data_IF_131742974166
#
_entry.id   IF_131742974166
#
_cell.length_a   1.000
_cell.length_b   1.000
_cell.length_c   1.000
_cell.angle_alpha   90.00
_cell.angle_beta   90.00
_cell.angle_gamma   90.00
#
_symmetry.space_group_name_H-M   'P 1'
#
loop_
_entity.id
_entity.type
_entity.pdbx_description
1 polymer ?
#
# COMPACT_ATOMS: atom_id res chain seq x y z
N UNK A 1 -10.50 17.25 -22.86
CA UNK A 1 -11.09 18.14 -21.43
C UNK A 1 -10.17 17.26 -20.43
N UNK A 2 -8.82 17.22 -20.65
CA UNK A 2 -7.82 16.55 -19.52
C UNK A 2 -8.09 17.41 -18.12
N UNK A 3 -8.70 16.71 -17.55
CA UNK A 3 -8.73 16.83 -16.23
C UNK A 3 -7.35 16.92 -15.58
N UNK A 4 -6.94 18.57 -15.16
CA UNK A 4 -5.38 18.72 -14.69
C UNK A 4 -5.49 17.76 -13.48
N UNK A 5 -5.60 16.65 -12.90
CA UNK A 5 -5.14 15.68 -11.89
C UNK A 5 -3.96 16.42 -11.15
N UNK A 6 -3.62 17.15 -10.14
CA UNK A 6 -2.01 17.74 -9.15
C UNK A 6 -1.60 16.07 -9.26
N UNK A 7 -0.40 16.27 -9.37
CA UNK A 7 0.01 15.37 -9.10
C UNK A 7 0.18 14.39 -7.75
N UNK A 8 -0.30 13.43 -7.71
CA UNK A 8 -0.63 12.97 -6.10
C UNK A 8 0.68 13.14 -5.21
N UNK A 9 2.15 12.90 -6.37
CA UNK A 9 3.38 13.02 -5.73
C UNK A 9 4.65 13.97 -6.35
N UNK A 10 4.96 14.93 -5.66
CA UNK A 10 5.84 15.70 -6.18
C UNK A 10 7.30 15.54 -6.93
N UNK A 11 7.35 16.25 -7.94
CA UNK A 11 8.35 15.94 -9.06
C UNK A 11 9.68 15.31 -8.30
N UNK A 12 10.12 15.05 -7.42
CA UNK A 12 11.46 14.47 -6.44
C UNK A 12 10.95 12.97 -6.11
N UNK A 13 9.52 12.81 -5.86
CA UNK A 13 9.18 11.17 -5.81
C UNK A 13 8.48 10.52 -6.78
N UNK A 14 8.90 10.87 -8.11
CA UNK A 14 7.80 10.01 -9.68
C UNK A 14 8.05 8.74 -9.32
N UNK A 15 9.25 8.26 -8.37
CA UNK A 15 9.30 6.99 -8.40
C UNK A 15 8.55 6.16 -7.73
N UNK A 16 8.28 6.99 -6.61
CA UNK A 16 6.81 6.30 -5.76
C UNK A 16 5.45 6.32 -6.46
N UNK A 17 5.28 7.17 -7.50
CA UNK A 17 3.96 6.45 -8.56
C UNK A 17 4.08 5.26 -9.11
N UNK A 18 5.28 5.08 -9.72
CA UNK A 18 5.54 3.18 -10.18
C UNK A 18 5.51 2.28 -9.05
N UNK A 19 5.23 2.24 -7.54
CA UNK A 19 5.51 1.74 -6.41
C UNK A 19 3.32 1.80 -5.97
N UNK A 20 3.46 3.14 -6.26
CA UNK A 20 1.94 2.99 -5.88
C UNK A 20 1.09 2.19 -7.22
N UNK A 21 1.45 2.23 -7.90
CA UNK A 21 0.61 1.62 -9.36
C UNK A 21 0.75 0.07 -8.91
N UNK A 22 1.86 -0.54 -8.52
CA UNK A 22 1.95 -1.83 -8.57
C UNK A 22 1.58 -2.35 -7.42
N UNK A 23 0.91 -1.64 -6.18
CA UNK A 23 0.63 -1.70 -5.01
C UNK A 23 -1.09 -2.08 -5.67
N UNK A 24 -1.30 -1.12 -6.29
CA UNK A 24 -3.44 -1.71 -6.75
C UNK A 24 -4.03 -3.07 -6.88
N UNK A 25 -5.08 -3.21 -6.91
CA UNK A 25 -5.95 -4.86 -7.49
C UNK A 25 -5.95 -4.42 -8.65
N UNK A 26 -5.63 -5.37 -9.54
CA UNK A 26 -6.28 -5.32 -11.23
C UNK A 26 -8.05 -5.55 -11.28
N UNK A 27 -8.51 -5.44 -10.42
CA UNK A 27 -10.20 -5.85 -9.56
C UNK A 27 -10.73 -4.69 -9.92
N UNK A 28 -10.02 -4.28 -8.32
CA UNK A 28 -10.50 -2.98 -7.74
C UNK A 28 -10.25 -1.78 -8.09
N UNK A 29 -8.59 -1.59 -8.46
CA UNK A 29 -7.86 -0.37 -8.66
C UNK A 29 -6.93 -0.16 -7.43
N UNK A 30 -8.06 0.23 -5.83
CA UNK A 30 -7.79 0.07 -4.96
C UNK A 30 -6.22 -0.68 -4.25
N UNK A 31 -5.50 0.23 -3.29
CA UNK A 31 -4.73 -1.16 -2.76
C UNK A 31 -5.17 -2.20 -2.19
N UNK A 32 -4.21 -3.26 -1.83
CA UNK A 32 -4.69 -4.49 -1.48
C UNK A 32 -5.01 -4.77 -0.42
N UNK A 33 -6.19 -5.18 -0.20
CA UNK A 33 -7.05 -5.30 0.91
C UNK A 33 -6.51 -7.13 1.60
N UNK A 34 -5.48 -7.42 2.15
CA UNK A 34 -5.29 -8.74 2.14
C UNK A 34 -5.19 -9.66 0.97
N UNK A 35 -4.04 -9.39 0.61
CA UNK A 35 -2.96 -9.58 -0.35
C UNK A 35 -3.14 -11.36 -0.89
N UNK A 36 -3.78 -11.58 -1.79
CA UNK A 36 -3.68 -13.25 -1.91
C UNK A 36 -3.14 -13.52 -3.52
N UNK A 37 -1.95 -14.06 -3.61
CA UNK A 37 -1.18 -14.24 -4.56
C UNK A 37 -2.12 -15.94 -5.06
N UNK A 38 -1.75 -15.82 -6.72
CA UNK A 38 -1.81 -17.27 -6.72
C UNK A 38 -0.68 -17.82 -7.26
N UNK A 39 -0.06 -18.87 -6.91
CA UNK A 39 1.47 -19.30 -6.97
C UNK A 39 1.58 -19.92 -8.21
N UNK A 40 0.50 -20.45 -9.47
CA UNK A 40 0.61 -20.72 -10.73
C UNK A 40 1.57 -19.48 -11.49
N UNK A 41 1.03 -18.25 -11.34
CA UNK A 41 0.99 -17.27 -12.28
C UNK A 41 1.82 -15.72 -11.13
N UNK A 42 1.81 -15.95 -10.08
CA UNK A 42 2.52 -14.66 -9.15
C UNK A 42 1.82 -13.53 -9.44
N UNK A 43 -0.01 -13.49 -10.02
CA UNK A 43 -0.32 -12.81 -10.05
C UNK A 43 -1.35 -12.41 -8.55
N UNK A 44 -1.80 -11.24 -8.16
CA UNK A 44 -2.00 -10.55 -6.56
C UNK A 44 -3.39 -9.94 -6.63
N UNK A 45 -4.33 -9.89 -5.70
CA UNK A 45 -5.44 -9.89 -5.70
C UNK A 45 -6.11 -9.46 -4.06
N UNK A 46 -6.79 -8.19 -3.71
CA UNK A 46 -7.45 -8.81 -2.53
C UNK A 46 -8.33 -10.08 -2.18
N UNK A 47 -8.21 -10.20 -1.17
CA UNK A 47 -9.00 -11.83 -1.14
C UNK A 47 -10.04 -11.93 -1.62
N UNK A 48 -11.19 -10.96 -1.03
CA UNK A 48 -12.57 -10.34 -1.26
C UNK A 48 -12.99 -10.45 -3.21
N UNK A 49 -11.84 -10.05 -3.70
CA UNK A 49 -11.57 -9.70 -4.95
C UNK A 49 -11.23 -11.22 -5.86
N UNK A 50 -10.50 -12.11 -5.84
CA UNK A 50 -10.14 -12.91 -6.37
C UNK A 50 -11.27 -14.38 -5.93
N UNK A 51 -11.71 -14.28 -5.00
CA UNK A 51 -12.87 -15.07 -4.28
C UNK A 51 -13.82 -15.11 -5.14
N UNK A 52 -14.26 -13.64 -5.49
CA UNK A 52 -15.77 -13.57 -5.68
C UNK A 52 -15.66 -13.54 -7.42
N UNK A 53 -14.05 -13.31 -8.41
CA UNK A 53 -14.21 -13.80 -9.31
C UNK A 53 -14.07 -15.00 -9.54
N UNK A 54 -13.09 -15.98 -8.82
CA UNK A 54 -13.12 -17.66 -9.12
C UNK A 54 -14.49 -18.08 -8.45
N UNK A 55 -15.57 -17.61 -8.06
CA UNK A 55 -16.75 -17.68 -7.89
C UNK A 55 -17.66 -18.04 -9.29
N UNK A 56 -17.20 -16.90 -10.31
CA UNK A 56 -17.96 -16.53 -11.45
C UNK A 56 -16.70 -17.52 -12.46
N UNK A 57 -15.50 -17.52 -12.47
CA UNK A 57 -15.03 -18.52 -13.54
C UNK A 57 -12.95 -19.05 -13.10
N UNK A 58 -13.29 -20.30 -13.02
CA UNK A 58 -12.07 -20.64 -12.34
C UNK A 58 -10.56 -20.16 -13.11
N UNK A 59 -10.33 -19.25 -13.06
CA UNK A 59 -8.95 -18.85 -13.47
C UNK A 59 -9.11 -17.35 -13.14
N UNK A 60 -6.76 -16.90 -13.57
CA UNK A 60 -6.53 -16.01 -13.72
C UNK A 60 -7.36 -14.93 -14.06
N UNK A 61 -8.03 -13.97 -13.75
CA UNK A 61 -8.30 -12.46 -14.69
C UNK A 61 -7.55 -11.74 -15.11
N UNK A 62 -5.89 -11.70 -15.00
CA UNK A 62 -5.28 -11.23 -16.64
C UNK A 62 -4.31 -12.16 -16.95
N UNK A 63 -3.86 -13.72 -16.62
CA UNK A 63 -3.04 -14.31 -17.34
C UNK A 63 -4.06 -15.56 -18.10
N UNK A 64 -4.89 -15.75 -17.64
CA UNK A 64 -6.36 -16.93 -17.72
C UNK A 64 -6.13 -18.05 -17.58
N UNK A 65 -5.07 -18.35 -16.59
CA UNK A 65 -4.58 -19.62 -15.88
C UNK A 65 -5.02 -20.11 -15.25
N UNK A 66 -5.85 -22.05 -15.08
CA UNK A 66 -6.39 -21.87 -14.38
C UNK A 66 -6.13 -21.94 -13.16
N UNK A 67 -7.35 -21.61 -11.69
CA UNK A 67 -7.20 -21.15 -10.43
C UNK A 67 -8.27 -21.66 -10.09
N UNK A 68 -7.84 -22.59 -8.82
CA UNK A 68 -8.85 -22.81 -7.49
C UNK A 68 -8.72 -22.21 -6.69
N UNK A 69 -9.56 -22.26 -5.64
CA UNK A 69 -9.64 -20.90 -4.50
C UNK A 69 -8.66 -21.84 -3.48
N UNK A 70 -8.56 -22.77 -3.07
CA UNK A 70 -7.54 -23.63 -2.22
C UNK A 70 -6.45 -23.18 -2.67
N UNK A 71 -5.82 -23.00 -4.10
CA UNK A 71 -4.41 -22.71 -3.99
C UNK A 71 -4.27 -21.34 -3.82
N UNK A 72 -4.99 -20.62 -3.39
CA UNK A 72 -5.02 -18.87 -2.97
C UNK A 72 -4.23 -19.17 -1.43
N UNK A 73 -2.69 -18.17 -1.80
CA UNK A 73 -2.22 -17.86 -0.82
C UNK A 73 -1.92 -16.53 -0.19
N UNK A 74 -2.00 -16.37 1.20
CA UNK A 74 -1.63 -14.93 1.68
C UNK A 74 -0.27 -14.36 1.05
N UNK A 75 -0.22 -13.18 0.71
CA UNK A 75 0.89 -12.85 0.52
C UNK A 75 1.38 -11.60 1.68
N UNK A 76 1.81 -11.75 2.87
CA UNK A 76 1.79 -10.74 3.74
C UNK A 76 2.79 -9.69 3.35
N UNK A 77 3.09 -9.96 2.50
CA UNK A 77 4.84 -8.54 1.69
C UNK A 77 3.81 -8.14 1.69
N UNK A 78 2.89 -8.09 0.73
CA UNK A 78 1.93 -6.61 0.48
C UNK A 78 1.64 -5.95 1.26
N UNK A 79 1.09 -6.76 2.22
CA UNK A 79 0.32 -6.38 3.16
C UNK A 79 1.12 -5.45 3.95
N UNK A 80 2.35 -5.52 4.06
CA UNK A 80 3.26 -4.28 4.85
C UNK A 80 3.82 -3.19 3.97
N UNK A 81 4.08 -3.94 3.14
CA UNK A 81 4.21 -3.06 2.01
C UNK A 81 3.55 -1.63 1.99
N UNK A 82 1.70 -2.00 1.91
CA UNK A 82 1.06 -1.15 1.73
C UNK A 82 0.77 -0.50 3.38
N UNK A 83 1.52 -0.37 4.41
CA UNK A 83 1.44 0.04 5.70
C UNK A 83 2.47 0.95 5.63
N UNK A 84 3.96 0.53 4.78
CA UNK A 84 4.98 1.50 4.64
C UNK A 84 4.73 2.48 3.69
N UNK A 85 4.25 1.97 2.32
CA UNK A 85 4.53 3.10 1.61
C UNK A 85 3.03 4.26 2.11
N UNK A 86 1.70 3.92 3.00
CA UNK A 86 0.69 4.45 3.64
C UNK A 86 1.80 5.88 4.58
N UNK A 87 2.48 5.08 5.02
CA UNK A 87 3.56 6.01 6.46
C UNK A 87 4.09 7.33 5.48
N UNK A 88 4.99 6.56 4.45
CA UNK A 88 5.71 7.63 3.53
C UNK A 88 4.82 8.58 2.91
N UNK A 89 3.80 8.41 2.24
CA UNK A 89 2.91 9.24 2.06
C UNK A 89 2.04 10.48 3.00
N UNK A 90 1.93 10.07 4.35
CA UNK A 90 1.74 10.61 5.23
C UNK A 90 2.79 11.58 5.57
N UNK A 91 4.06 11.05 5.66
CA UNK A 91 5.12 11.56 5.82
C UNK A 91 5.61 12.90 5.16
N UNK A 92 5.50 12.22 3.94
CA UNK A 92 5.88 13.41 2.79
C UNK A 92 4.77 14.46 2.57
N UNK A 93 3.45 14.23 2.59
CA UNK A 93 2.60 15.57 2.90
C UNK A 93 2.40 15.96 4.26
N UNK A 94 2.93 15.44 5.34
CA UNK A 94 3.07 16.52 6.65
C UNK A 94 4.45 17.12 6.47
N UNK A 95 5.63 16.80 5.96
CA UNK A 95 6.88 17.40 5.88
C UNK A 95 6.62 18.83 4.70
N UNK A 96 5.53 18.68 3.78
CA UNK A 96 5.20 19.66 2.63
C UNK A 96 4.10 20.87 3.79
N UNK A 97 3.77 20.30 4.96
CA UNK A 97 2.41 20.62 5.62
C UNK A 97 3.89 21.47 6.87
N UNK A 98 4.64 20.74 7.40
CA UNK A 98 5.84 21.44 8.31
C UNK A 98 6.17 22.59 7.72
N UNK A 99 6.46 22.92 6.37
CA UNK A 99 7.07 24.23 5.86
C UNK A 99 5.80 25.14 5.43
N UNK A 100 4.77 24.73 5.60
CA UNK A 100 3.47 25.87 5.02
C UNK A 100 2.31 26.33 5.89
N UNK A 101 2.66 25.12 7.73
CA UNK A 101 1.45 25.85 8.80
C UNK A 101 2.02 26.42 9.64
N UNK A 102 2.39 27.30 10.12
CA UNK A 102 2.12 27.75 11.68
C UNK A 102 0.90 27.43 11.90
N UNK A 103 1.44 27.13 13.68
CA UNK A 103 -0.08 27.15 14.59
C UNK A 103 -1.15 25.71 14.29
N UNK A 104 -0.95 25.30 15.38
CA UNK A 104 -1.63 24.78 16.75
C UNK A 104 -2.66 23.32 16.56
N UNK A 105 -2.39 22.81 15.41
CA UNK A 105 -3.28 21.04 15.69
C UNK A 105 -2.74 20.14 15.91
N UNK A 106 -1.48 20.41 16.08
CA UNK A 106 -0.47 18.61 16.70
C UNK A 106 -0.03 18.59 17.79
N UNK A 107 -1.45 18.33 18.74
CA UNK A 107 -1.20 17.86 19.89
C UNK A 107 -1.92 16.76 20.31
N UNK A 108 -2.93 16.38 19.18
CA UNK A 108 -3.29 15.21 19.85
C UNK A 108 -3.14 13.61 18.88
N UNK A 109 -1.59 13.49 18.26
CA UNK A 109 -1.30 12.21 17.51
C UNK A 109 -0.18 12.29 18.01
N UNK A 110 0.66 12.98 18.50
CA UNK A 110 1.84 12.85 19.34
C UNK A 110 2.13 11.55 20.29
N UNK A 111 0.77 11.69 21.42
CA UNK A 111 1.03 11.01 22.26
C UNK A 111 0.67 9.50 22.34
N UNK A 112 0.76 8.85 20.59
CA UNK A 112 0.35 7.32 21.06
C UNK A 112 1.48 6.37 20.30
N UNK A 113 2.75 6.51 19.92
CA UNK A 113 3.60 6.19 19.17
C UNK A 113 5.17 6.35 19.15
N UNK A 114 5.46 7.28 19.37
CA UNK A 114 6.71 8.08 19.54
C UNK A 114 7.49 7.65 20.57
N UNK A 115 7.03 7.03 21.86
CA UNK A 115 7.86 6.31 22.75
C UNK A 115 8.50 4.47 22.45
N UNK A 116 8.41 3.62 21.44
CA UNK A 116 8.68 2.31 20.81
C UNK A 116 9.67 2.47 19.89
N UNK A 117 9.82 3.38 19.23
CA UNK A 117 10.78 3.48 17.83
C UNK A 117 12.08 4.57 18.24
N UNK A 118 11.84 5.10 19.10
CA UNK A 118 13.21 5.96 19.62
C UNK A 118 14.38 5.01 20.32
N UNK A 119 13.50 3.99 21.59
CA UNK A 119 14.41 3.41 22.46
C UNK A 119 15.33 2.45 21.39
N UNK A 120 14.75 1.88 20.52
CA UNK A 120 15.71 0.95 20.11
C UNK A 120 16.84 1.14 19.48
N UNK A 121 16.84 2.16 18.67
CA UNK A 121 18.40 2.41 18.44
C UNK A 121 19.97 2.97 19.49
N UNK A 122 19.72 2.84 20.51
CA UNK A 122 20.24 3.48 21.78
C UNK A 122 20.92 2.52 22.16
N UNK A 123 20.99 1.17 22.04
CA UNK A 123 21.55 0.37 22.91
C UNK A 123 22.60 -0.88 22.07
N UNK A 124 23.20 -0.32 20.88
CA UNK A 124 24.12 -0.88 20.12
C UNK A 124 25.45 -0.49 19.70
N UNK A 125 25.40 1.00 20.76
CA UNK A 125 27.39 1.85 20.57
C UNK A 125 27.40 1.65 21.90
N UNK A 126 27.59 1.34 23.13
CA UNK A 126 27.67 1.58 24.50
C UNK A 126 28.43 1.00 25.28
#
# INVERSE_FOLDING_TARGET
MDSLAEPRWPPGLAVMKTIDDLLRCGICFEYFNIAMIIPQCSHNYCSLCIRKFLSYKTQCPTCCVTVTEPDLKNNRILDELESSVAVCFRVTTQISCFFLFKESCCQSIYSCSLQTVFKAGEQVNG
#
